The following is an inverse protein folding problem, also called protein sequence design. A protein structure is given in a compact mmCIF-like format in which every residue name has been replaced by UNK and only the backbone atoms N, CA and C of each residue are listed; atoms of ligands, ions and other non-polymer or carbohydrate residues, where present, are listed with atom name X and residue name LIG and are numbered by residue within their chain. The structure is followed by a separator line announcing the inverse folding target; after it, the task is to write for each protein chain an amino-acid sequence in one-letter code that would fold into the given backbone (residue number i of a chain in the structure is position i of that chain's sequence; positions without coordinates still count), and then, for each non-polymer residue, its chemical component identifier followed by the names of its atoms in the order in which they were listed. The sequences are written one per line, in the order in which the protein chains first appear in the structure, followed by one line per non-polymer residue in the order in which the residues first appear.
data_IF_548781255555
#
_entry.id   IF_548781255555
#
_cell.length_a   1.000
_cell.length_b   1.000
_cell.length_c   1.000
_cell.angle_alpha   90.00
_cell.angle_beta   90.00
_cell.angle_gamma   90.00
#
_symmetry.space_group_name_H-M   'P 1'
#
loop_
_entity.id
_entity.type
_entity.pdbx_description
1 polymer ?
#
# COMPACT_ATOMS: atom_id res chain seq x y z
N UNK A 1 8.23 2.24 7.30
CA UNK A 1 6.72 2.82 6.90
C UNK A 1 5.85 1.78 7.15
N UNK A 2 4.31 2.63 7.37
CA UNK A 2 2.97 2.10 7.62
C UNK A 2 2.16 1.89 6.48
N UNK A 3 1.14 0.93 6.30
CA UNK A 3 0.36 0.12 5.17
C UNK A 3 -0.83 0.58 5.54
N UNK A 4 -1.22 1.14 4.68
CA UNK A 4 -3.14 0.65 4.44
C UNK A 4 -3.91 0.08 3.15
N UNK A 5 -4.67 -0.48 3.46
CA UNK A 5 -5.48 -0.98 2.43
C UNK A 5 -7.02 -0.31 1.71
N UNK A 6 -6.81 0.36 0.58
CA UNK A 6 -8.18 0.76 -0.05
C UNK A 6 -8.36 0.17 -1.04
N UNK A 7 -9.32 -1.18 -0.74
CA UNK A 7 -9.72 -1.77 -1.34
C UNK A 7 -11.25 -1.42 -2.07
N UNK A 8 -10.99 -1.15 -3.45
CA UNK A 8 -12.10 -0.43 -4.77
C UNK A 8 -12.86 -1.49 -5.60
N UNK A 9 -13.11 -2.64 -4.73
CA UNK A 9 -13.90 -3.61 -6.15
C UNK A 9 -14.59 -4.26 -5.15
N UNK A 10 -15.92 -5.14 -6.46
CA UNK A 10 -16.88 -5.52 -5.92
C UNK A 10 -16.29 -6.98 -5.61
N UNK A 11 -17.17 -7.55 -4.21
CA UNK A 11 -16.68 -8.92 -3.40
C UNK A 11 -16.55 -10.16 -4.46
N UNK A 12 -17.82 -9.85 -5.75
CA UNK A 12 -17.90 -10.93 -6.75
C UNK A 12 -16.72 -11.22 -7.75
N UNK A 13 -16.15 -10.33 -7.57
CA UNK A 13 -14.68 -10.04 -8.75
C UNK A 13 -13.84 -10.88 -7.34
N UNK A 14 -13.36 -10.26 -6.95
CA UNK A 14 -12.21 -11.15 -5.47
C UNK A 14 -12.57 -10.82 -4.45
N UNK A 15 -12.78 -11.17 -3.29
CA UNK A 15 -12.90 -11.24 -1.79
C UNK A 15 -11.93 -10.33 -1.36
N UNK A 16 -12.68 -9.38 -0.64
CA UNK A 16 -11.90 -8.28 0.08
C UNK A 16 -10.82 -9.16 1.09
N UNK A 17 -9.39 -8.43 1.27
CA UNK A 17 -8.42 -9.34 2.50
C UNK A 17 -9.28 -8.85 3.79
N UNK A 18 -9.11 -9.57 4.88
CA UNK A 18 -9.11 -8.95 6.42
C UNK A 18 -8.13 -8.44 6.46
N UNK A 19 -7.66 -7.59 7.79
CA UNK A 19 -6.42 -7.07 8.60
C UNK A 19 -5.29 -8.18 8.79
N UNK A 20 -5.69 -9.08 9.11
CA UNK A 20 -4.87 -10.13 9.32
C UNK A 20 -3.84 -10.91 7.87
N UNK A 21 -5.25 -11.31 7.06
CA UNK A 21 -4.73 -11.56 5.79
C UNK A 21 -3.75 -10.53 4.92
N UNK A 22 -4.17 -9.33 5.04
CA UNK A 22 -3.57 -8.54 4.34
C UNK A 22 -2.15 -8.36 5.13
N UNK A 23 -1.87 -8.32 6.52
CA UNK A 23 -0.54 -8.23 6.97
C UNK A 23 0.10 -9.47 6.76
N UNK A 24 -0.47 -10.67 6.71
CA UNK A 24 0.15 -12.05 6.81
C UNK A 24 1.18 -11.84 5.30
N UNK A 25 0.01 -11.51 3.98
CA UNK A 25 0.58 -11.33 2.71
C UNK A 25 1.85 -10.61 2.82
N UNK A 26 2.08 -9.52 3.48
CA UNK A 26 3.23 -8.43 3.33
C UNK A 26 4.91 -9.53 4.60
N UNK A 27 3.65 -10.09 5.44
CA UNK A 27 4.91 -10.57 6.69
C UNK A 27 5.67 -12.09 5.82
N UNK A 28 4.95 -12.66 4.85
CA UNK A 28 5.21 -13.62 3.80
C UNK A 28 6.21 -13.07 2.93
N UNK A 29 5.51 -12.38 2.06
CA UNK A 29 6.01 -11.96 0.87
C UNK A 29 7.69 -11.06 0.60
N UNK A 30 7.72 -10.18 1.91
CA UNK A 30 8.34 -9.46 1.64
C UNK A 30 10.04 -10.08 2.89
N UNK A 31 9.73 -11.34 3.49
CA UNK A 31 10.81 -11.91 4.45
C UNK A 31 12.05 -11.51 3.81
N UNK A 32 12.70 -11.34 2.83
CA UNK A 32 14.22 -10.90 2.91
C UNK A 32 14.53 -9.84 2.17
N UNK A 33 13.65 -8.77 2.33
CA UNK A 33 13.39 -7.63 2.02
C UNK A 33 13.31 -6.39 3.32
N UNK A 34 12.55 -7.01 4.07
CA UNK A 34 12.07 -6.42 5.62
C UNK A 34 11.44 -7.26 6.45
N UNK A 35 11.29 -6.80 7.65
CA UNK A 35 10.68 -7.31 8.47
C UNK A 35 9.00 -6.48 8.94
N UNK A 36 7.85 -7.33 8.75
CA UNK A 36 6.84 -6.92 8.84
C UNK A 36 5.67 -7.07 10.50
N UNK A 37 4.79 -6.52 10.44
CA UNK A 37 4.24 -6.33 11.67
C UNK A 37 2.80 -6.25 11.40
N UNK A 38 1.46 -6.79 11.76
CA UNK A 38 0.27 -6.06 12.21
C UNK A 38 0.37 -5.19 13.29
N UNK A 39 -0.11 -3.85 13.31
CA UNK A 39 -0.10 -2.63 13.67
C UNK A 39 -1.59 -3.00 14.24
N UNK A 40 -1.85 -1.63 15.43
CA UNK A 40 -2.98 -2.12 16.20
C UNK A 40 -3.44 -0.30 16.27
N UNK A 41 -3.71 -0.06 15.30
CA UNK A 41 -4.84 1.04 14.20
C UNK A 41 -5.82 1.28 13.58
N UNK A 42 -6.66 1.68 13.53
CA UNK A 42 -8.06 2.33 12.78
C UNK A 42 -7.30 2.11 11.43
N UNK A 43 -6.84 2.90 10.88
CA UNK A 43 -6.25 2.83 9.59
C UNK A 43 -5.52 2.67 9.37
N UNK A 44 -4.17 2.36 9.92
CA UNK A 44 -3.05 1.32 9.76
C UNK A 44 -2.90 0.60 9.71
N UNK A 45 -2.27 -0.99 8.78
CA UNK A 45 -2.22 -2.06 9.04
C UNK A 45 -1.30 -3.00 9.30
N UNK A 46 -0.29 -2.46 8.72
CA UNK A 46 1.33 -3.23 8.28
C UNK A 46 2.13 -1.97 8.96
N UNK A 47 3.41 -2.60 10.02
CA UNK A 47 4.73 -1.44 9.70
C UNK A 47 5.48 -2.36 8.77
N UNK A 48 6.43 -1.71 7.95
CA UNK A 48 7.37 -2.47 7.31
C UNK A 48 8.69 -2.07 7.69
N UNK A 49 9.63 -2.50 8.21
CA UNK A 49 10.95 -1.72 8.32
C UNK A 49 12.18 -2.61 7.63
N UNK A 50 12.86 -1.78 7.04
CA UNK A 50 13.72 -2.08 5.97
C UNK A 50 15.07 -1.46 6.11
N UNK A 51 16.06 -1.86 5.50
CA UNK A 51 17.19 -1.66 5.59
C UNK A 51 17.21 -0.32 4.32
N UNK A 52 17.77 1.29 4.42
CA UNK A 52 17.36 1.99 3.56
C UNK A 52 18.71 2.15 2.39
N UNK A 53 19.64 2.10 3.15
CA UNK A 53 20.99 1.73 2.33
C UNK A 53 20.64 0.70 1.47
N UNK A 54 19.32 -0.60 1.10
CA UNK A 54 19.44 -1.41 0.10
C UNK A 54 18.34 -1.32 -0.52
N UNK A 55 17.40 -0.94 -0.09
CA UNK A 55 15.90 -0.25 -1.07
C UNK A 55 15.39 1.21 -0.84
N UNK A 56 14.77 1.35 -1.76
CA UNK A 56 14.39 3.13 -1.88
C UNK A 56 13.21 2.79 -0.96
N UNK A 57 12.26 3.65 -0.67
CA UNK A 57 10.43 3.93 -0.81
C UNK A 57 9.95 2.97 -1.56
N UNK A 58 10.35 3.86 -3.09
CA UNK A 58 10.06 3.12 -4.61
C UNK A 58 10.03 1.42 -4.54
N UNK A 59 11.10 1.37 -4.30
CA UNK A 59 11.47 -0.42 -4.83
C UNK A 59 10.72 -1.20 -3.40
N UNK A 60 10.82 -0.98 -2.32
CA UNK A 60 9.67 -1.48 -1.83
C UNK A 60 8.20 -1.18 -1.46
N UNK A 61 7.94 -0.13 -2.58
CA UNK A 61 6.49 -0.01 -3.16
C UNK A 61 6.08 -1.49 -4.00
N UNK A 62 7.06 -1.49 -5.36
CA UNK A 62 7.42 -2.38 -6.20
C UNK A 62 7.21 -3.62 -5.37
N UNK A 63 7.95 -4.07 -4.61
CA UNK A 63 7.53 -5.07 -3.88
C UNK A 63 6.30 -5.36 -3.34
N UNK A 64 5.65 -4.28 -2.94
CA UNK A 64 4.39 -4.73 -2.04
C UNK A 64 3.11 -5.02 -3.59
N UNK A 65 3.19 -4.26 -4.46
CA UNK A 65 2.53 -4.93 -5.51
C UNK A 65 2.69 -6.30 -5.62
N UNK A 66 4.10 -6.40 -6.03
CA UNK A 66 4.08 -7.89 -6.76
C UNK A 66 3.92 -9.26 -5.57
N UNK A 67 3.86 -8.64 -4.18
CA UNK A 67 3.24 -9.60 -3.19
C UNK A 67 1.97 -9.53 -3.01
N UNK A 68 1.51 -8.48 -3.36
CA UNK A 68 -0.27 -8.59 -3.66
C UNK A 68 -0.92 -9.07 -4.82
N UNK A 69 -0.11 -9.06 -6.16
CA UNK A 69 -0.40 -9.62 -7.03
C UNK A 69 -0.27 -11.21 -7.30
N UNK A 70 0.77 -11.20 -7.11
CA UNK A 70 0.80 -13.03 -5.98
C UNK A 70 -0.48 -14.37 -5.63
N UNK A 71 -0.58 -13.26 -4.44
CA UNK A 71 -1.91 -13.93 -3.89
C UNK A 71 -3.13 -13.58 -5.10
N UNK A 72 -3.57 -12.53 -5.36
CA UNK A 72 -4.56 -12.22 -6.59
C UNK A 72 -4.63 -13.28 -7.49
N UNK A 73 -3.39 -13.30 -7.87
CA UNK A 73 -2.96 -14.85 -8.75
C UNK A 73 -3.62 -15.53 -8.70
N UNK A 74 -3.91 -16.54 -7.42
CA UNK A 74 -4.53 -17.49 -6.66
C UNK A 74 -5.94 -17.26 -6.16
N UNK A 75 -6.45 -15.83 -6.68
CA UNK A 75 -8.08 -15.54 -5.88
C UNK A 75 -8.99 -15.43 -6.94
N UNK A 76 -8.22 -15.20 -7.83
CA UNK A 76 -9.00 -14.64 -8.93
C UNK A 76 -9.94 -15.67 -9.63
N UNK A 77 -11.32 -15.79 -10.26
CA UNK A 77 -12.25 -16.13 -10.50
C UNK A 77 -11.67 -16.22 -12.21
N UNK A 78 -11.63 -18.14 -12.42
CA UNK A 78 -11.76 -17.94 -14.14
C UNK A 78 -12.14 -16.90 -14.99
N UNK A 79 -12.20 -16.39 -15.87
CA UNK A 79 -12.50 -15.31 -16.82
C UNK A 79 -12.52 -13.94 -16.46
N UNK A 80 -12.40 -13.64 -15.07
CA UNK A 80 -12.21 -12.32 -14.90
C UNK A 80 -10.05 -11.73 -14.64
N UNK A 81 -10.51 -10.40 -14.93
CA UNK A 81 -9.13 -9.90 -15.18
C UNK A 81 -8.61 -9.29 -13.73
N UNK A 82 -7.40 -9.18 -13.23
CA UNK A 82 -6.16 -9.04 -12.22
C UNK A 82 -6.68 -7.19 -12.40
N UNK A 83 -7.37 -7.11 -10.73
CA UNK A 83 -7.09 -5.86 -10.21
C UNK A 83 -6.19 -4.96 -10.97
N UNK A 84 -5.99 -3.64 -10.86
CA UNK A 84 -4.88 -3.05 -11.33
C UNK A 84 -4.97 -2.70 -9.61
N UNK A 85 -3.30 -2.25 -9.33
CA UNK A 85 -3.30 -2.00 -8.11
C UNK A 85 -1.71 -0.83 -8.22
N UNK A 86 -2.42 0.21 -6.68
CA UNK A 86 -1.52 1.59 -7.18
C UNK A 86 -1.10 1.18 -5.79
N UNK A 87 0.64 1.96 -5.43
CA UNK A 87 1.19 1.53 -4.14
C UNK A 87 1.47 3.58 -4.32
N UNK A 88 0.48 4.28 -3.04
CA UNK A 88 0.66 5.64 -3.24
C UNK A 88 1.56 6.03 -1.88
N UNK A 89 2.28 6.57 -2.11
CA UNK A 89 3.60 6.80 -0.71
C UNK A 89 3.70 8.02 -0.59
N UNK A 90 3.68 8.41 0.70
CA UNK A 90 4.16 9.94 0.85
C UNK A 90 4.26 9.94 2.54
N UNK A 91 5.77 10.87 2.38
CA UNK A 91 6.31 11.24 3.98
C UNK A 91 5.09 12.18 4.69
N UNK A 92 4.85 11.79 5.99
CA UNK A 92 4.10 12.50 6.47
C UNK A 92 4.99 13.47 7.10
N UNK A 93 4.41 15.09 7.41
CA UNK A 93 4.76 16.46 7.72
C UNK A 93 4.23 16.84 8.62
N UNK A 94 2.93 16.46 9.23
CA UNK A 94 1.78 16.93 10.44
C UNK A 94 2.14 16.01 10.80
N UNK A 95 1.82 16.50 12.76
CA UNK A 95 2.09 15.71 14.02
C UNK A 95 0.98 14.66 13.95
N UNK A 96 1.09 13.65 14.48
CA UNK A 96 0.43 12.28 14.54
C UNK A 96 -0.79 12.49 15.40
N UNK A 97 -1.97 12.39 14.78
CA UNK A 97 -3.27 12.58 15.31
C UNK A 97 -3.28 11.79 16.87
N UNK A 98 -2.52 11.03 16.89
CA UNK A 98 -2.71 9.67 18.89
C UNK A 98 -1.32 10.22 18.71
N UNK A 99 -0.95 9.35 20.08
CA UNK A 99 -0.11 9.19 21.35
C UNK A 99 0.19 8.08 20.95
N UNK A 100 -0.45 6.76 20.43
CA UNK A 100 -0.14 5.56 20.16
C UNK A 100 0.87 5.16 19.16
N UNK A 101 1.77 4.01 19.49
CA UNK A 101 3.04 4.12 18.90
C UNK A 101 2.81 3.44 17.39
N UNK A 102 1.64 2.58 17.22
CA UNK A 102 1.26 2.14 15.71
C UNK A 102 0.51 3.55 14.94
N UNK A 103 0.67 4.96 15.18
CA UNK A 103 0.48 6.12 14.41
C UNK A 103 1.79 6.53 13.95
N UNK A 104 1.38 6.71 12.55
CA UNK A 104 2.19 7.48 11.74
C UNK A 104 2.48 8.91 12.04
N UNK A 105 3.88 8.56 12.75
CA UNK A 105 4.73 10.42 12.70
C UNK A 105 5.44 11.20 12.13
N UNK A 106 5.81 12.43 12.12
CA UNK A 106 6.02 13.04 11.70
C UNK A 106 7.47 12.27 10.57
N UNK A 107 7.83 12.46 9.32
CA UNK A 107 9.28 11.79 8.78
C UNK A 107 8.97 10.58 8.20
N UNK A 108 7.94 9.99 8.46
CA UNK A 108 7.53 8.72 8.60
C UNK A 108 6.84 8.83 6.64
N UNK A 109 6.87 7.51 6.17
CA UNK A 109 5.97 6.87 4.71
C UNK A 109 4.49 6.23 5.35
N UNK A 110 3.57 6.90 5.17
CA UNK A 110 2.49 6.76 5.09
C UNK A 110 2.09 5.69 3.55
N UNK A 111 1.52 4.76 3.26
CA UNK A 111 1.55 3.96 1.97
C UNK A 111 -0.04 3.28 1.79
N UNK A 112 -0.44 3.90 0.86
CA UNK A 112 -1.97 3.33 0.30
C UNK A 112 -1.85 2.53 -0.16
N UNK A 113 -2.07 1.46 0.04
CA UNK A 113 -2.33 0.01 -1.38
C UNK A 113 -3.82 -0.30 -1.39
N UNK A 114 -3.55 0.38 -2.96
CA UNK A 114 -5.18 0.57 -3.65
C UNK A 114 -5.22 -0.71 -4.18
N UNK A 115 -6.22 -1.48 -4.52
CA UNK A 115 -6.77 -2.34 -5.26
C UNK A 115 -8.05 -1.79 -6.13
N UNK A 116 -8.12 -1.43 -7.33
CA UNK A 116 -9.21 -0.90 -8.28
C UNK A 116 -9.13 -1.58 -9.52
N UNK A 117 -10.75 -1.56 -10.30
CA UNK A 117 -10.45 -1.82 -11.80
C UNK A 117 -10.15 -0.60 -12.49
N UNK A 118 -10.57 0.43 -12.06
CA UNK A 118 -9.61 1.54 -12.56
C UNK A 118 -8.67 2.25 -11.91
N UNK A 119 -7.61 2.66 -12.24
CA UNK A 119 -6.19 3.01 -11.53
C UNK A 119 -6.73 4.55 -12.08
N UNK A 120 -7.07 5.01 -13.35
CA UNK A 120 -7.34 6.44 -13.65
C UNK A 120 -8.69 6.87 -12.46
N UNK A 121 -9.48 7.02 -13.01
CA UNK A 121 -10.88 7.07 -12.19
C UNK A 121 -10.14 6.82 -10.47
N UNK A 122 -9.57 6.18 -10.20
CA UNK A 122 -9.56 6.20 -8.93
C UNK A 122 -8.76 7.23 -8.40
N UNK A 123 -7.12 7.59 -9.15
CA UNK A 123 -6.35 8.36 -9.09
C UNK A 123 -7.13 9.78 -8.93
N UNK A 124 -8.22 10.20 -9.88
CA UNK A 124 -8.97 11.38 -10.11
C UNK A 124 -9.79 11.75 -9.12
N UNK A 125 -10.16 10.50 -8.85
CA UNK A 125 -11.34 10.55 -7.71
C UNK A 125 -10.40 11.25 -6.25
N UNK A 126 -9.43 10.93 -6.36
CA UNK A 126 -8.81 11.30 -4.99
C UNK A 126 -7.83 12.91 -5.07
N UNK A 127 -8.04 13.11 -6.17
CA UNK A 127 -7.16 14.32 -6.55
C UNK A 127 -5.99 14.28 -6.57
N UNK A 128 -5.47 12.78 -6.91
CA UNK A 128 -3.96 12.93 -6.53
C UNK A 128 -2.91 13.34 -7.04
N UNK A 129 -3.45 13.85 -8.63
CA UNK A 129 -2.10 14.89 -9.27
C UNK A 129 -2.13 16.48 -8.90
N UNK A 130 -3.27 16.77 -8.36
CA UNK A 130 -3.31 17.82 -7.36
C UNK A 130 -2.58 18.09 -5.51
N UNK A 131 -2.97 16.61 -5.30
CA UNK A 131 -2.45 16.51 -4.06
C UNK A 131 -0.70 16.79 -4.24
N UNK A 132 -0.34 15.94 -5.08
CA UNK A 132 1.78 15.96 -5.21
C UNK A 132 2.35 17.28 -5.99
N UNK A 133 1.13 18.16 -6.37
CA UNK A 133 2.14 19.40 -7.30
C UNK A 133 2.26 19.91 -6.22
N UNK A 134 2.32 20.13 -5.11
CA UNK A 134 3.41 20.92 -4.23
C UNK A 134 4.14 20.15 -3.79
N UNK A 135 4.24 18.82 -4.06
CA UNK A 135 5.12 18.04 -2.53
C UNK A 135 6.86 17.41 -3.57
N UNK A 136 7.87 17.97 -2.93
CA UNK A 136 8.58 17.28 -3.23
C UNK A 136 9.12 15.97 -3.31
N UNK A 137 9.33 15.90 -4.64
CA UNK A 137 9.65 14.19 -5.48
C UNK A 137 10.43 13.19 -4.60
N UNK A 138 11.12 13.82 -3.88
CA UNK A 138 11.62 12.64 -2.88
C UNK A 138 10.63 12.53 -1.72
N UNK A 139 9.64 13.02 -1.44
CA UNK A 139 8.82 12.98 -0.22
C UNK A 139 7.10 12.14 -0.63
N UNK A 140 7.44 11.44 -2.09
CA UNK A 140 6.13 11.12 -2.58
C UNK A 140 6.55 9.98 -3.56
N UNK A 141 6.09 9.26 -3.44
CA UNK A 141 6.36 7.51 -4.61
C UNK A 141 5.01 7.41 -5.19
N UNK A 142 5.09 6.82 -6.05
CA UNK A 142 3.76 6.19 -6.69
C UNK A 142 4.16 4.56 -7.65
N UNK A 143 3.75 3.31 -7.10
CA UNK A 143 4.27 2.21 -8.15
C UNK A 143 2.50 1.87 -8.56
N UNK A 144 2.55 1.40 -10.17
CA UNK A 144 1.49 1.40 -10.28
C UNK A 144 1.24 0.48 -11.53
N UNK A 145 0.67 -1.12 -11.31
CA UNK A 145 0.80 -2.33 -12.11
C UNK A 145 -1.12 -2.29 -12.71
N UNK A 146 -0.96 -2.10 -14.06
CA UNK A 146 -1.85 -2.07 -14.78
C UNK A 146 -2.06 -3.85 -15.18
N UNK A 147 -3.10 -4.28 -15.12
CA UNK A 147 -3.79 -5.66 -15.77
C UNK A 147 -4.76 -5.97 -16.37
#
# INVERSE_FOLDING_TARGET
MLLSHNFDIADEVIPPLSREEFAKLFIEGLRESAQCRLVNNPHWIVEVLFDTSKFSPTEMGEKYAQALLNIRRSQIKEGLSLPHILILGGIKTTPAMSSSPDSLQPGEWGVDVVETIDAQRFLEGIGWETAIATKPSESIFKVEVKN
#
